data_IF_160702158907
#
_entry.id   IF_160702158907
#
_cell.length_a   1.000
_cell.length_b   1.000
_cell.length_c   1.000
_cell.angle_alpha   90.00
_cell.angle_beta   90.00
_cell.angle_gamma   90.00
#
_symmetry.space_group_name_H-M   'P 1'
#
loop_
_entity.id
_entity.type
_entity.pdbx_description
1 polymer ?
#
# COMPACT_ATOMS: atom_id res chain seq x y z
N UNK A 1 12.35 0.99 7.75
CA UNK A 1 13.29 -0.02 8.61
C UNK A 1 15.18 0.05 8.26
N UNK A 2 15.33 1.39 8.12
CA UNK A 2 16.68 2.11 8.63
C UNK A 2 16.82 3.05 9.60
N UNK A 3 17.61 2.40 10.15
CA UNK A 3 17.68 4.09 11.59
C UNK A 3 17.87 4.95 11.02
N UNK A 4 18.17 5.70 10.17
CA UNK A 4 18.33 7.02 9.92
C UNK A 4 17.10 6.89 8.83
N UNK A 5 16.45 8.20 8.92
CA UNK A 5 15.38 8.52 7.77
C UNK A 5 16.23 9.52 6.91
N UNK A 6 16.52 9.25 5.47
CA UNK A 6 17.10 9.63 4.23
C UNK A 6 16.21 10.30 3.38
N UNK A 7 15.81 11.62 4.52
CA UNK A 7 14.89 12.84 3.93
C UNK A 7 14.36 12.74 2.38
N UNK A 8 15.89 13.19 1.84
CA UNK A 8 15.73 13.33 0.37
C UNK A 8 14.90 11.80 -0.32
N UNK A 9 15.63 10.70 -0.11
CA UNK A 9 14.71 9.29 -0.96
C UNK A 9 13.44 9.29 -0.81
N UNK A 10 12.95 9.59 0.78
CA UNK A 10 11.60 9.79 1.23
C UNK A 10 10.86 10.38 0.37
N UNK A 11 10.84 12.01 -0.31
CA UNK A 11 10.89 13.18 -0.85
C UNK A 11 10.19 12.34 -2.05
N UNK A 12 11.46 12.05 -2.89
CA UNK A 12 11.35 11.17 -4.12
C UNK A 12 10.40 10.00 -4.09
N UNK A 13 10.69 9.20 -3.26
CA UNK A 13 9.05 7.83 -3.51
C UNK A 13 7.75 8.37 -3.33
N UNK A 14 7.94 9.33 -2.46
CA UNK A 14 6.70 9.86 -2.10
C UNK A 14 6.40 10.55 -3.31
N UNK A 15 6.82 11.33 -3.61
CA UNK A 15 6.85 12.42 -5.05
C UNK A 15 6.04 11.56 -6.57
N UNK A 16 6.96 10.29 -6.15
CA UNK A 16 6.79 9.36 -7.26
C UNK A 16 5.09 8.46 -7.32
N UNK A 17 5.02 8.07 -6.16
CA UNK A 17 3.88 7.37 -5.90
C UNK A 17 2.79 8.04 -5.80
N UNK A 18 2.97 9.58 -5.74
CA UNK A 18 1.79 10.52 -5.92
C UNK A 18 1.37 11.11 -7.32
N UNK A 19 2.51 11.14 -8.04
CA UNK A 19 2.53 11.43 -9.44
C UNK A 19 1.60 10.20 -10.50
N UNK A 20 2.24 9.30 -9.44
CA UNK A 20 1.16 7.42 -9.79
C UNK A 20 -0.29 7.86 -9.80
N UNK A 21 -0.61 7.87 -8.35
CA UNK A 21 -2.37 8.14 -8.02
C UNK A 21 -2.73 9.02 -9.05
N UNK A 22 -2.23 10.38 -8.96
CA UNK A 22 -2.98 11.47 -9.87
C UNK A 22 -3.55 10.68 -11.44
N UNK A 23 -2.23 10.09 -12.04
CA UNK A 23 -2.53 9.29 -13.75
C UNK A 23 -3.52 8.15 -13.62
N UNK A 24 -3.53 7.69 -12.12
CA UNK A 24 -4.66 6.48 -12.23
C UNK A 24 -5.98 7.44 -12.10
N UNK A 25 -5.96 8.36 -10.95
CA UNK A 25 -7.14 9.21 -10.81
C UNK A 25 -7.81 9.86 -12.04
N UNK A 26 -6.73 10.79 -12.94
CA UNK A 26 -7.22 10.98 -14.02
C UNK A 26 -7.64 10.28 -15.15
N UNK A 27 -7.29 8.97 -15.16
CA UNK A 27 -8.01 7.42 -15.95
C UNK A 27 -9.08 7.35 -15.54
N UNK A 28 -9.35 6.88 -14.16
CA UNK A 28 -10.55 7.01 -13.28
C UNK A 28 -12.01 8.01 -13.36
N UNK A 29 -11.45 9.12 -13.69
CA UNK A 29 -12.17 10.08 -14.23
C UNK A 29 -13.29 9.94 -15.44
N UNK A 30 -12.64 8.96 -15.97
CA UNK A 30 -13.44 8.47 -16.98
C UNK A 30 -14.16 7.11 -17.52
N UNK A 31 -13.42 6.45 -16.62
CA UNK A 31 -13.28 5.10 -16.34
C UNK A 31 -13.88 3.75 -15.12
N UNK A 32 -14.50 3.35 -15.00
CA UNK A 32 -14.69 2.51 -13.76
C UNK A 32 -13.86 1.43 -13.29
N UNK A 33 -12.92 1.66 -14.09
CA UNK A 33 -12.17 0.19 -13.88
C UNK A 33 -10.79 0.25 -14.65
N UNK A 34 -9.76 0.00 -14.52
CA UNK A 34 -8.34 0.37 -15.51
C UNK A 34 -8.60 -0.04 -16.21
N UNK A 35 -9.06 -1.53 -16.66
CA UNK A 35 -9.04 -1.83 -18.64
C UNK A 35 -10.31 -2.04 -18.80
N UNK A 36 -11.14 -1.45 -18.94
CA UNK A 36 -12.63 -1.19 -19.00
C UNK A 36 -13.64 -2.16 -17.99
N UNK A 37 -13.84 -3.36 -17.90
CA UNK A 37 -14.01 -4.17 -16.93
C UNK A 37 -13.26 -4.22 -15.79
N UNK A 38 -14.16 -4.74 -14.66
CA UNK A 38 -13.24 -5.07 -13.70
C UNK A 38 -12.01 -6.68 -13.81
N UNK A 39 -10.62 -6.16 -13.62
CA UNK A 39 -9.90 -7.42 -14.50
C UNK A 39 -8.41 -7.50 -12.92
N UNK A 40 -7.78 -8.45 -13.82
CA UNK A 40 -6.40 -8.25 -13.43
C UNK A 40 -5.54 -7.20 -12.84
N UNK A 41 -6.19 -5.53 -13.84
CA UNK A 41 -5.23 -4.37 -13.40
C UNK A 41 -5.37 -3.68 -11.95
N UNK A 42 -7.04 -4.25 -12.15
CA UNK A 42 -7.46 -3.54 -10.82
C UNK A 42 -6.98 -4.24 -9.59
N UNK A 43 -7.00 -5.55 -9.49
CA UNK A 43 -6.24 -6.48 -8.77
C UNK A 43 -4.83 -5.85 -7.94
N UNK A 44 -4.36 -5.69 -9.27
CA UNK A 44 -2.84 -5.80 -9.12
C UNK A 44 -2.24 -4.32 -8.41
N UNK A 45 -3.25 -2.93 -8.83
CA UNK A 45 -3.03 -1.90 -8.73
C UNK A 45 -3.69 -1.67 -7.00
N UNK A 46 -4.75 -2.04 -6.67
CA UNK A 46 -5.38 -1.99 -5.66
C UNK A 46 -4.84 -1.88 -5.06
N UNK A 47 -3.85 -3.33 -4.42
CA UNK A 47 -2.86 -3.65 -3.43
C UNK A 47 -2.34 -2.98 -2.69
N UNK A 48 -1.94 -1.97 -3.90
CA UNK A 48 -1.01 -0.89 -3.18
C UNK A 48 -1.31 0.29 -3.14
N UNK A 49 -2.60 0.77 -3.80
CA UNK A 49 -3.29 2.24 -3.39
C UNK A 49 -3.68 1.91 -1.95
N UNK A 50 -4.73 0.85 -1.72
CA UNK A 50 -5.40 0.58 -1.01
C UNK A 50 -4.14 0.54 0.43
N UNK A 51 -2.74 0.57 0.21
CA UNK A 51 -2.13 0.95 1.47
C UNK A 51 -1.49 2.06 1.88
N UNK A 52 -1.66 2.96 0.85
CA UNK A 52 -1.35 4.88 0.56
C UNK A 52 -0.76 5.16 2.04
N UNK A 53 -1.73 5.10 2.81
CA UNK A 53 -1.16 5.44 4.15
C UNK A 53 0.30 5.18 4.93
N UNK A 54 0.64 3.98 4.30
CA UNK A 54 1.83 3.46 4.91
C UNK A 54 2.59 4.06 4.35
N UNK A 55 2.68 3.88 2.82
CA UNK A 55 3.54 5.30 2.22
C UNK A 55 3.69 6.53 2.40
N UNK A 56 3.13 7.11 2.92
CA UNK A 56 2.77 8.35 3.52
C UNK A 56 2.23 9.31 2.39
N UNK A 57 1.09 8.86 1.65
CA UNK A 57 0.99 9.33 1.00
C UNK A 57 -0.78 9.57 0.77
N UNK A 58 -1.04 10.78 1.03
CA UNK A 58 -2.62 11.21 1.49
C UNK A 58 -3.39 11.11 -0.31
N UNK A 59 -4.59 10.54 -0.40
CA UNK A 59 -5.13 10.94 -1.48
C UNK A 59 -6.57 11.29 -1.72
N UNK A 60 -6.81 12.31 -0.55
CA UNK A 60 -7.91 12.94 -0.03
C UNK A 60 -8.32 13.64 -1.04
N UNK A 61 -7.20 14.11 -2.40
CA UNK A 61 -7.35 15.38 -3.30
C UNK A 61 -7.79 14.44 -4.79
N UNK A 62 -7.81 12.98 -4.56
CA UNK A 62 -8.46 12.49 -5.69
C UNK A 62 -9.07 11.60 -5.58
N UNK A 63 -10.45 11.48 -5.87
CA UNK A 63 -11.56 11.77 -5.21
C UNK A 63 -12.09 10.00 -6.36
N UNK A 64 -11.57 9.90 -7.78
CA UNK A 64 -12.00 9.21 -8.81
C UNK A 64 -10.88 7.79 -7.91
N UNK A 65 -9.75 8.15 -8.13
CA UNK A 65 -8.86 7.16 -7.42
C UNK A 65 -9.36 6.96 -5.70
N UNK A 66 -9.77 7.36 -5.23
CA UNK A 66 -10.66 7.38 -3.72
C UNK A 66 -11.83 6.54 -3.88
N UNK A 67 -13.11 6.54 -5.12
CA UNK A 67 -14.19 5.79 -5.60
C UNK A 67 -13.24 4.40 -6.13
N UNK A 68 -12.75 4.76 -6.63
CA UNK A 68 -12.52 2.81 -6.79
C UNK A 68 -11.86 2.30 -6.15
N UNK A 69 -10.92 2.83 -5.32
CA UNK A 69 -10.55 2.04 -4.08
C UNK A 69 -11.33 1.51 -3.14
N UNK A 70 -12.61 2.23 -2.70
CA UNK A 70 -13.69 1.98 -2.04
C UNK A 70 -14.77 1.14 -2.66
N UNK A 71 -14.72 1.24 -3.80
CA UNK A 71 -15.47 0.23 -4.89
C UNK A 71 -15.09 -1.46 -4.70
N UNK A 72 -13.83 -1.41 -4.46
CA UNK A 72 -12.83 -2.60 -4.87
C UNK A 72 -13.06 -3.18 -3.48
N UNK A 73 -12.83 -2.76 -2.65
CA UNK A 73 -12.75 -3.24 -1.00
C UNK A 73 -14.16 -3.62 -0.92
N UNK A 74 -15.51 -2.67 -1.05
CA UNK A 74 -16.59 -3.27 -0.85
C UNK A 74 -17.25 -4.73 -1.30
N UNK A 75 -16.10 -5.35 -2.13
CA UNK A 75 -16.28 -6.74 -2.96
C UNK A 75 -16.36 -7.72 -2.07
N UNK A 76 -17.31 -8.72 -1.36
CA UNK A 76 -17.11 -9.48 -1.12
C UNK A 76 -15.83 -10.62 -0.17
N UNK A 77 -15.52 -10.99 -2.08
CA UNK A 77 -14.33 -11.67 -2.47
C UNK A 77 -12.97 -11.01 -2.12
N UNK A 78 -12.71 -9.71 -2.45
CA UNK A 78 -11.53 -8.36 -1.73
C UNK A 78 -11.67 -9.18 -0.08
N UNK A 79 -13.08 -8.79 0.58
CA UNK A 79 -13.12 -8.60 1.95
C UNK A 79 -12.63 -10.08 2.28
N UNK A 80 -12.71 -10.90 1.83
CA UNK A 80 -11.70 -12.51 2.23
C UNK A 80 -10.72 -12.61 2.20
N UNK A 81 -10.05 -12.00 1.22
CA UNK A 81 -8.40 -11.97 0.55
C UNK A 81 -7.95 -11.06 0.84
N UNK A 82 -8.18 -9.89 2.26
CA UNK A 82 -7.95 -9.30 2.80
C UNK A 82 -7.55 -9.56 3.70
N UNK A 83 -8.31 -10.44 4.87
CA UNK A 83 -8.41 -11.10 6.31
C UNK A 83 -7.63 -12.72 5.88
N UNK A 84 -7.17 -12.99 5.01
CA UNK A 84 -6.00 -14.06 4.92
C UNK A 84 -4.71 -13.79 4.04
N UNK A 85 -3.49 -14.07 5.28
CA UNK A 85 -3.66 -14.95 6.00
C UNK A 85 -4.50 -14.02 7.68
N UNK A 86 -4.61 -14.77 8.37
CA UNK A 86 -5.09 -14.05 9.57
C UNK A 86 -4.18 -12.83 10.00
N UNK A 87 -3.83 -11.24 10.11
CA UNK A 87 -3.20 -10.57 10.08
C UNK A 87 -3.58 -10.31 11.12
N UNK A 88 -2.50 -10.45 12.62
CA UNK A 88 -3.20 -9.15 13.02
C UNK A 88 -2.63 -7.51 13.14
N UNK A 89 -2.50 -7.25 11.79
CA UNK A 89 -2.54 -6.25 11.56
C UNK A 89 -3.71 -5.49 11.12
N UNK A 90 -4.86 -4.69 10.82
CA UNK A 90 -5.04 -3.90 10.03
C UNK A 90 -4.46 -2.54 9.66
N UNK A 91 -3.52 -3.07 8.47
CA UNK A 91 -3.24 -1.81 7.93
C UNK A 91 -3.85 -0.61 7.36
N UNK A 92 -4.85 -0.66 7.42
CA UNK A 92 -5.80 0.68 6.79
C UNK A 92 -6.29 1.46 8.16
N UNK A 93 -5.87 1.11 9.04
CA UNK A 93 -6.52 2.08 10.31
C UNK A 93 -5.13 1.92 11.39
N UNK A 94 -4.14 1.81 11.28
CA UNK A 94 -2.96 1.72 11.69
C UNK A 94 -2.69 2.73 12.41
N UNK A 95 -2.34 3.32 14.13
CA UNK A 95 -1.87 4.02 14.72
C UNK A 95 -0.08 3.81 14.28
N UNK A 96 0.36 5.27 14.51
CA UNK A 96 1.50 5.40 14.57
C UNK A 96 2.62 4.45 15.21
N UNK A 97 1.93 4.23 16.42
CA UNK A 97 2.90 3.19 17.23
C UNK A 97 2.94 1.45 16.65
N UNK A 98 1.66 0.83 16.02
CA UNK A 98 1.47 0.04 15.41
C UNK A 98 2.66 -0.24 14.16
N UNK A 99 2.62 1.09 13.11
CA UNK A 99 3.32 1.28 12.18
C UNK A 99 5.13 1.22 12.60
N UNK A 100 5.54 1.78 13.94
CA UNK A 100 6.60 1.46 14.26
C UNK A 100 7.12 -0.11 14.69
N UNK A 101 6.22 -0.47 15.88
CA UNK A 101 6.29 -1.96 15.91
C UNK A 101 6.73 -2.82 15.08
N UNK A 102 5.62 -2.89 13.90
CA UNK A 102 5.89 -3.84 12.85
C UNK A 102 7.26 -3.32 12.06
N UNK A 103 7.19 -2.25 11.92
CA UNK A 103 8.87 -1.89 11.02
C UNK A 103 9.61 -2.51 12.24
N UNK A 104 10.21 -2.46 13.58
CA UNK A 104 10.75 -2.90 14.16
C UNK A 104 10.68 -4.75 14.14
N UNK A 105 9.88 -5.58 14.34
CA UNK A 105 9.36 -6.74 13.92
C UNK A 105 10.26 -6.84 12.28
N UNK A 106 9.94 -6.24 11.48
CA UNK A 106 10.66 -6.47 10.00
C UNK A 106 11.91 -6.58 10.11
N UNK A 107 12.35 -5.77 10.86
CA UNK A 107 13.55 -5.41 10.41
C UNK A 107 14.75 -6.54 10.92
N UNK A 108 13.83 -6.91 12.85
CA UNK A 108 14.67 -7.89 13.30
C UNK A 108 14.66 -9.28 12.54
N UNK A 109 13.19 -9.11 11.47
CA UNK A 109 13.30 -10.36 10.51
C UNK A 109 14.41 -10.46 9.57
N UNK A 110 14.77 -9.29 8.78
CA UNK A 110 15.58 -9.28 7.83
C UNK A 110 16.76 -9.69 8.70
N UNK A 111 17.32 -8.59 9.55
CA UNK A 111 18.68 -9.12 10.43
C UNK A 111 19.16 -10.45 10.72
N UNK A 112 17.99 -11.22 11.32
CA UNK A 112 18.05 -12.95 11.67
C UNK A 112 18.05 -13.64 10.50
N UNK A 113 17.12 -12.88 9.60
CA UNK A 113 16.94 -14.15 8.25
C UNK A 113 18.94 -13.95 7.32
N UNK A 114 19.35 -12.60 7.64
CA UNK A 114 20.82 -12.35 7.03
C UNK A 114 22.29 -13.10 7.82
N UNK A 115 21.70 -13.73 9.40
CA UNK A 115 23.04 -14.19 9.87
C UNK A 115 22.51 -15.41 9.97
N UNK A 116 21.34 -16.29 9.60
CA UNK A 116 21.24 -17.34 8.87
C UNK A 116 21.51 -17.83 7.52
N UNK A 117 21.83 -16.76 6.53
CA UNK A 117 22.59 -17.27 5.39
C UNK A 117 23.98 -16.85 5.32
N UNK A 118 24.93 -16.37 6.10
CA UNK A 118 25.92 -16.10 6.59
C UNK A 118 26.99 -17.12 6.56
N UNK A 119 26.29 -18.12 7.03
CA UNK A 119 26.87 -19.14 7.69
C UNK A 119 26.88 -20.37 6.60
N UNK A 120 28.04 -20.63 5.43
CA UNK A 120 28.47 -21.55 4.48
C UNK A 120 29.47 -21.46 3.86
#
# INVERSE_FOLDING_TARGET
YFPEKIQPAIDRYQGEVKRLFRVLDGHLARNEYLAGDYSIADIANWAWVRTHNWSGVAIDDLPNLARWRDQIRARPAVQRGIEMPPSSFDRDGDSEEQARAFSEKARNMVETGQSLSGGV
#
